data_IF_702455815984
#
_entry.id   IF_702455815984
#
_cell.length_a   1.000
_cell.length_b   1.000
_cell.length_c   1.000
_cell.angle_alpha   90.00
_cell.angle_beta   90.00
_cell.angle_gamma   90.00
#
_symmetry.space_group_name_H-M   'P 1'
#
loop_
_entity.id
_entity.type
_entity.pdbx_description
1 polymer ?
#
# COMPACT_ATOMS: atom_id res chain seq x y z
N UNK A 1 -10.66 1.30 10.39
CA UNK A 1 -9.32 1.24 10.87
C UNK A 1 -8.51 1.23 9.41
N UNK A 2 -7.37 2.04 9.36
CA UNK A 2 -6.58 2.14 8.36
C UNK A 2 -5.66 0.53 8.28
N UNK A 3 -5.39 0.62 7.28
CA UNK A 3 -4.27 -0.54 7.14
C UNK A 3 -3.66 -0.25 5.78
N UNK A 4 -2.31 -0.59 6.28
CA UNK A 4 -1.06 -0.65 5.42
C UNK A 4 -1.00 -2.29 4.96
N UNK A 5 -0.57 -2.44 3.42
CA UNK A 5 -0.94 -3.33 2.85
C UNK A 5 0.40 -3.53 2.31
N UNK A 6 1.91 -4.10 1.80
CA UNK A 6 3.09 -4.21 1.44
C UNK A 6 3.05 -5.32 0.35
N UNK A 7 3.27 -5.18 -0.92
CA UNK A 7 3.51 -6.58 -1.47
C UNK A 7 4.87 -5.90 -2.63
N UNK A 8 5.51 -7.63 -2.89
CA UNK A 8 6.62 -7.60 -3.76
C UNK A 8 5.92 -7.42 -4.93
N UNK A 9 4.92 -8.27 -5.87
CA UNK A 9 5.05 -8.42 -6.99
C UNK A 9 3.94 -7.93 -8.03
N UNK A 10 3.59 -7.73 -9.08
CA UNK A 10 2.72 -7.18 -9.72
C UNK A 10 1.54 -7.64 -9.78
N UNK A 11 1.33 -9.42 -9.41
CA UNK A 11 0.36 -9.82 -10.10
C UNK A 11 -0.22 -10.57 -8.60
N UNK A 12 -0.01 -10.17 -7.29
CA UNK A 12 -0.49 -9.76 -5.84
C UNK A 12 -0.78 -8.48 -5.78
N UNK A 13 -0.28 -7.46 -6.42
CA UNK A 13 -0.99 -6.16 -6.76
C UNK A 13 -2.32 -5.85 -7.41
N UNK A 14 -2.10 -6.37 -8.50
CA UNK A 14 -3.01 -6.34 -9.34
C UNK A 14 -4.33 -7.20 -8.85
N UNK A 15 -4.38 -8.39 -8.21
CA UNK A 15 -5.34 -9.02 -7.28
C UNK A 15 -6.08 -8.20 -6.28
N UNK A 16 -5.22 -8.00 -5.54
CA UNK A 16 -5.70 -7.17 -4.41
C UNK A 16 -6.59 -5.46 -4.91
N UNK A 17 -5.40 -4.85 -5.99
CA UNK A 17 -6.60 -3.60 -6.38
C UNK A 17 -7.84 -3.89 -6.60
N UNK A 18 -8.34 -4.85 -7.30
CA UNK A 18 -9.84 -5.42 -7.75
C UNK A 18 -10.35 -5.42 -6.64
N UNK A 19 -10.12 -5.66 -5.26
CA UNK A 19 -10.99 -5.78 -4.37
C UNK A 19 -11.51 -3.95 -3.48
N UNK A 20 -10.49 -2.82 -4.34
CA UNK A 20 -10.73 -1.73 -3.33
C UNK A 20 -11.84 -0.83 -4.13
N UNK A 21 -12.61 -0.07 -3.32
CA UNK A 21 -13.49 0.51 -3.77
C UNK A 21 -13.02 2.00 -3.93
N UNK A 22 -13.48 2.96 -4.21
CA UNK A 22 -13.29 4.68 -3.53
C UNK A 22 -11.96 4.75 -4.01
N UNK A 23 -10.96 4.09 -5.49
CA UNK A 23 -10.05 3.98 -5.15
C UNK A 23 -9.23 5.65 -5.37
N UNK A 24 -8.20 6.02 -4.63
CA UNK A 24 -7.59 7.31 -5.60
C UNK A 24 -5.87 6.23 -5.84
N UNK A 25 -4.82 7.17 -6.66
CA UNK A 25 -3.49 6.78 -6.58
C UNK A 25 -2.61 8.24 -6.02
N UNK A 26 -1.73 8.15 -5.12
CA UNK A 26 -0.76 9.28 -4.92
C UNK A 26 0.54 8.78 -5.07
N UNK A 27 1.16 9.54 -5.23
CA UNK A 27 2.48 9.57 -5.37
C UNK A 27 3.68 10.29 -4.63
N UNK A 28 4.56 9.41 -3.75
CA UNK A 28 5.30 9.94 -2.76
C UNK A 28 6.87 9.42 -2.94
N UNK A 29 8.26 10.22 -3.06
CA UNK A 29 8.99 9.86 -3.10
C UNK A 29 8.98 9.25 -4.35
N UNK A 30 8.63 9.35 -5.57
CA UNK A 30 8.81 8.50 -6.32
C UNK A 30 8.59 7.15 -6.33
N UNK A 31 7.36 7.02 -5.35
CA UNK A 31 6.35 5.37 -4.97
C UNK A 31 4.87 5.89 -5.72
N UNK A 32 4.43 4.51 -6.02
CA UNK A 32 2.91 5.13 -5.97
C UNK A 32 2.24 4.11 -4.87
N UNK A 33 1.20 4.94 -3.75
CA UNK A 33 0.29 4.21 -3.00
C UNK A 33 -1.19 4.67 -4.07
N UNK A 34 -1.72 3.27 -3.77
CA UNK A 34 -3.36 3.28 -4.12
C UNK A 34 -3.92 3.43 -2.43
N UNK A 35 -5.22 3.83 -2.41
CA UNK A 35 -5.45 4.37 -1.33
C UNK A 35 -7.08 3.95 -1.39
N UNK A 36 -7.49 3.05 -1.10
CA UNK A 36 -9.21 2.77 -1.21
C UNK A 36 -9.76 2.07 0.30
N UNK A 37 -10.92 1.85 -0.12
CA UNK A 37 -11.90 0.81 1.13
C UNK A 37 -11.48 -0.23 0.93
N UNK A 38 -11.73 -1.28 1.58
CA UNK A 38 -12.27 -2.38 1.22
C UNK A 38 -13.51 -2.44 2.98
N UNK A 39 -14.80 -2.79 2.51
CA UNK A 39 -16.06 -2.85 3.64
C UNK A 39 -15.67 -1.25 4.44
N UNK A 40 -15.79 -1.52 5.58
CA UNK A 40 -15.90 -0.50 6.38
C UNK A 40 -13.84 -0.12 6.62
N UNK A 41 -13.15 -0.62 5.96
CA UNK A 41 -11.38 -0.35 6.20
C UNK A 41 -10.99 0.90 5.31
N UNK A 42 -10.34 1.58 5.72
CA UNK A 42 -9.38 2.11 4.59
C UNK A 42 -8.27 1.32 4.54
N UNK A 43 -7.64 1.22 3.05
CA UNK A 43 -6.58 0.37 3.10
C UNK A 43 -5.70 1.23 1.81
N UNK A 44 -4.50 1.18 2.53
CA UNK A 44 -3.47 1.71 1.68
C UNK A 44 -2.19 0.77 0.99
N UNK A 45 -2.28 0.57 -0.17
CA UNK A 45 -1.58 -0.13 -0.53
C UNK A 45 -0.61 0.08 -1.43
N UNK A 46 0.84 -0.65 -1.38
CA UNK A 46 2.37 -0.03 -2.15
C UNK A 46 2.66 -1.15 -2.43
N UNK A 47 3.47 -1.64 -3.51
CA UNK A 47 4.28 -2.06 -4.21
C UNK A 47 5.78 -1.95 -3.85
N UNK A 48 6.23 -2.61 -3.19
CA UNK A 48 7.75 -2.03 -2.38
C UNK A 48 8.68 -2.76 -3.66
N UNK A 49 8.55 -3.54 -4.27
CA UNK A 49 9.60 -4.34 -4.74
C UNK A 49 10.21 -5.34 -4.03
N UNK A 50 10.93 -6.29 -4.98
CA UNK A 50 11.22 -7.26 -4.13
C UNK A 50 13.27 -7.38 -3.43
N UNK A 51 12.89 -7.98 -2.13
CA UNK A 51 14.56 -7.77 -1.44
C UNK A 51 14.27 -6.66 -0.35
N UNK A 52 15.16 -7.15 0.88
CA UNK A 52 15.18 -6.69 2.45
C UNK A 52 15.28 -5.16 2.03
N UNK A 53 15.84 -4.98 1.38
CA UNK A 53 16.28 -2.72 1.26
C UNK A 53 14.65 -2.14 0.83
N UNK A 54 14.15 -2.85 -0.27
CA UNK A 54 13.04 -2.15 -0.86
C UNK A 54 11.77 -2.63 0.43
N UNK A 55 11.83 -3.77 0.86
CA UNK A 55 10.50 -4.17 1.75
C UNK A 55 10.98 -2.84 3.31
N UNK A 56 12.10 -2.91 3.38
CA UNK A 56 12.36 -1.59 4.17
C UNK A 56 11.78 -0.33 3.89
N UNK A 57 12.41 -0.21 2.96
CA UNK A 57 12.01 1.53 1.93
C UNK A 57 10.52 1.45 2.20
N UNK A 58 10.31 0.61 1.52
CA UNK A 58 8.74 0.68 1.70
C UNK A 58 7.74 0.62 2.64
N UNK A 59 7.99 0.07 4.18
CA UNK A 59 7.66 -0.16 5.34
C UNK A 59 7.30 1.73 6.15
N UNK A 60 8.79 2.23 6.01
CA UNK A 60 9.13 2.99 6.03
C UNK A 60 8.36 4.16 5.51
N UNK A 61 8.66 3.77 4.22
CA UNK A 61 7.70 5.46 3.54
C UNK A 61 5.85 5.38 3.63
N UNK A 62 5.42 3.86 4.16
CA UNK A 62 3.74 3.37 4.55
C UNK A 62 3.54 4.34 5.98
N UNK A 63 4.51 3.99 6.72
CA UNK A 63 4.21 3.95 8.27
C UNK A 63 4.63 5.44 8.55
N UNK A 64 5.43 6.03 7.69
CA UNK A 64 5.33 7.62 8.00
C UNK A 64 4.51 8.54 7.38
N UNK A 65 4.12 8.47 6.00
CA UNK A 65 3.39 9.16 5.24
C UNK A 65 2.24 8.65 5.51
N UNK A 66 1.52 7.69 6.26
CA UNK A 66 0.19 6.90 6.33
C UNK A 66 -0.54 6.98 7.58
N UNK A 67 0.69 6.64 8.46
CA UNK A 67 0.20 6.08 10.20
C UNK A 67 -1.01 5.12 9.95
N UNK A 68 -0.92 3.95 9.19
CA UNK A 68 -1.58 3.02 9.43
C UNK A 68 -1.80 2.06 10.89
N UNK A 69 -3.01 1.60 11.36
CA UNK A 69 -3.11 0.91 12.29
C UNK A 69 -2.70 -0.71 12.67
N UNK A 70 -2.51 -1.16 11.30
CA UNK A 70 -1.60 -2.22 10.85
C UNK A 70 -0.68 -2.31 9.65
N UNK A 71 -0.09 -2.77 9.36
CA UNK A 71 0.77 -3.38 7.79
C UNK A 71 1.21 -4.99 8.03
#
# INVERSE_FOLDING_TARGET
>A
MKIGIIVAMDKEFAQLKTLLTESQVERKNYKDFVIGKIGNNEVVMQQCGIGKVNSTIGAVEMIDNYHPNLV
#
